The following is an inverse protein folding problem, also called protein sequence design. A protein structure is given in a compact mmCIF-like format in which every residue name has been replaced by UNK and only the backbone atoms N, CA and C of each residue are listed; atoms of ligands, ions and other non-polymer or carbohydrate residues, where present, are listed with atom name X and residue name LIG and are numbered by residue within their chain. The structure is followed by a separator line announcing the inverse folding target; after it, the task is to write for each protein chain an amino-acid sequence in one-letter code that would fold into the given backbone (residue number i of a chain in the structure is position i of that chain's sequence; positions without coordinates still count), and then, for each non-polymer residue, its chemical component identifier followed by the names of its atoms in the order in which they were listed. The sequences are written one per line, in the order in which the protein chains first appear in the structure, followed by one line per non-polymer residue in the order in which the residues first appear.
data_IF_975658156190
#
_entry.id   IF_975658156190
#
_cell.length_a   1.000
_cell.length_b   1.000
_cell.length_c   1.000
_cell.angle_alpha   90.00
_cell.angle_beta   90.00
_cell.angle_gamma   90.00
#
_symmetry.space_group_name_H-M   'P 1'
#
loop_
_entity.id
_entity.type
_entity.pdbx_description
1 polymer ?
#
# COMPACT_ATOMS: atom_id res chain seq x y z
N UNK A 1 -12.63 -40.70 -35.31
CA UNK A 1 -12.81 -38.82 -35.75
C UNK A 1 -14.85 -39.16 -36.08
N UNK A 2 -15.33 -38.80 -35.28
CA UNK A 2 -16.92 -39.52 -35.31
C UNK A 2 -17.40 -38.17 -36.56
N UNK A 3 -18.06 -38.54 -37.01
CA UNK A 3 -18.16 -37.50 -38.15
C UNK A 3 -19.83 -37.15 -37.32
N UNK A 4 -20.25 -35.48 -37.94
CA UNK A 4 -20.96 -34.36 -37.29
C UNK A 4 -21.79 -34.84 -37.96
N UNK A 5 -23.12 -34.91 -36.89
CA UNK A 5 -24.75 -34.92 -37.87
C UNK A 5 -24.99 -34.07 -38.41
N UNK A 6 -25.67 -34.63 -39.65
CA UNK A 6 -25.75 -33.55 -40.70
C UNK A 6 -27.21 -33.28 -40.74
N UNK A 7 -27.74 -31.93 -40.35
CA UNK A 7 -28.71 -31.50 -40.18
C UNK A 7 -30.07 -31.87 -41.40
N UNK A 8 -31.09 -32.42 -41.66
CA UNK A 8 -32.03 -32.06 -42.43
C UNK A 8 -32.63 -30.84 -42.96
N UNK A 9 -32.08 -29.96 -44.18
CA UNK A 9 -32.50 -28.80 -44.21
C UNK A 9 -34.13 -29.14 -44.66
N UNK A 10 -34.59 -29.80 -44.43
CA UNK A 10 -35.98 -29.90 -45.05
C UNK A 10 -37.21 -30.01 -43.16
N UNK A 11 -36.50 -30.17 -42.51
CA UNK A 11 -37.38 -29.98 -41.05
C UNK A 11 -38.32 -29.05 -40.68
N UNK A 12 -39.24 -29.02 -41.02
CA UNK A 12 -39.99 -27.50 -40.97
C UNK A 12 -40.43 -27.54 -38.90
N UNK A 13 -39.76 -27.03 -38.47
CA UNK A 13 -39.32 -26.28 -37.32
C UNK A 13 -40.97 -25.14 -37.06
N UNK A 14 -41.58 -25.04 -35.57
CA UNK A 14 -42.71 -24.17 -35.60
C UNK A 14 -41.85 -22.63 -35.53
N UNK A 15 -42.95 -21.96 -36.86
CA UNK A 15 -42.51 -20.71 -36.41
C UNK A 15 -43.64 -19.88 -35.73
N UNK A 16 -43.64 -19.04 -35.23
CA UNK A 16 -43.84 -17.60 -33.98
C UNK A 16 -44.92 -17.07 -35.33
N UNK A 17 -46.42 -17.04 -35.29
CA UNK A 17 -47.10 -16.24 -36.05
C UNK A 17 -47.00 -15.13 -36.01
N UNK A 18 -46.78 -14.44 -37.44
CA UNK A 18 -46.78 -13.06 -37.80
C UNK A 18 -47.44 -12.21 -36.58
N UNK A 19 -46.69 -10.74 -36.24
CA UNK A 19 -47.65 -9.67 -35.28
C UNK A 19 -48.33 -9.04 -36.25
N UNK A 20 -49.27 -8.80 -35.83
CA UNK A 20 -50.35 -8.01 -36.71
C UNK A 20 -49.85 -6.51 -36.80
N UNK A 21 -49.58 -6.25 -38.14
CA UNK A 21 -49.02 -4.32 -38.70
C UNK A 21 -50.56 -3.96 -38.98
N UNK A 22 -50.67 -3.10 -37.94
CA UNK A 22 -51.66 -2.15 -37.48
C UNK A 22 -52.10 -1.55 -38.78
N UNK A 23 -53.37 -1.15 -39.57
CA UNK A 23 -53.00 -0.61 -41.11
C UNK A 23 -52.89 0.54 -40.78
N UNK A 24 -52.47 1.09 -42.09
CA UNK A 24 -51.53 2.13 -41.97
C UNK A 24 -53.15 2.97 -42.18
N UNK A 25 -53.03 4.30 -41.63
CA UNK A 25 -54.05 5.61 -41.45
C UNK A 25 -54.29 6.40 -42.88
N UNK A 26 -55.29 6.35 -43.41
CA UNK A 26 -56.28 6.88 -44.63
C UNK A 26 -55.95 8.15 -44.56
N UNK A 27 -55.69 9.67 -44.94
CA UNK A 27 -55.91 10.70 -44.87
C UNK A 27 -57.15 10.96 -45.77
N UNK A 28 -58.25 11.11 -45.23
CA UNK A 28 -58.82 12.27 -45.71
C UNK A 28 -58.73 13.37 -46.49
N UNK A 29 -58.18 13.88 -47.60
CA UNK A 29 -58.23 15.19 -48.34
C UNK A 29 -59.51 15.97 -48.01
N UNK A 30 -59.57 16.89 -47.43
CA UNK A 30 -60.51 17.89 -47.34
C UNK A 30 -60.55 18.75 -48.56
N UNK A 31 -61.82 18.97 -49.25
CA UNK A 31 -62.15 19.58 -50.68
C UNK A 31 -61.84 20.89 -50.10
N UNK A 32 -60.50 21.54 -51.10
CA UNK A 32 -60.34 22.80 -51.38
C UNK A 32 -61.68 24.10 -51.79
N UNK A 33 -61.96 24.67 -50.31
CA UNK A 33 -63.09 25.47 -50.38
C UNK A 33 -62.34 26.95 -51.06
N UNK A 34 -62.66 26.44 -52.88
CA UNK A 34 -62.02 28.05 -53.31
C UNK A 34 -63.42 29.29 -53.14
N UNK A 35 -62.30 30.11 -52.02
CA UNK A 35 -63.17 31.55 -51.40
C UNK A 35 -62.63 32.80 -52.20
N UNK A 36 -62.59 32.93 -53.02
CA UNK A 36 -62.92 34.03 -53.88
C UNK A 36 -63.38 35.31 -53.39
N UNK A 37 -62.19 36.42 -53.29
CA UNK A 37 -62.42 37.76 -53.73
C UNK A 37 -62.20 38.52 -52.37
N UNK A 38 -61.68 38.39 -51.43
CA UNK A 38 -61.33 40.30 -50.98
C UNK A 38 -60.23 39.60 -49.45
N UNK A 39 -58.64 40.10 -49.51
CA UNK A 39 -57.87 39.11 -48.90
C UNK A 39 -56.43 40.20 -49.32
N UNK A 40 -55.44 40.24 -48.20
CA UNK A 40 -54.53 40.94 -48.32
C UNK A 40 -53.90 40.23 -49.21
N UNK A 41 -52.56 40.52 -50.13
CA UNK A 41 -51.89 39.48 -50.57
C UNK A 41 -50.45 38.85 -49.98
N UNK A 42 -50.19 38.09 -49.84
CA UNK A 42 -49.23 37.62 -49.06
C UNK A 42 -47.85 38.48 -49.62
N UNK A 43 -47.03 38.72 -48.49
CA UNK A 43 -45.60 39.04 -48.98
C UNK A 43 -43.97 38.57 -49.68
N UNK A 44 -44.70 36.80 -49.29
CA UNK A 44 -43.57 36.07 -50.36
C UNK A 44 -43.91 35.99 -51.36
N UNK A 45 -45.73 35.42 -51.52
CA UNK A 45 -45.50 34.83 -52.86
C UNK A 45 -46.84 35.19 -53.87
N UNK A 46 -48.08 37.01 -52.99
CA UNK A 46 -48.44 37.38 -53.36
C UNK A 46 -50.01 36.75 -53.27
N UNK A 47 -50.01 35.87 -53.35
CA UNK A 47 -51.46 35.26 -53.22
C UNK A 47 -52.35 36.11 -51.70
N UNK A 48 -53.50 36.10 -52.48
CA UNK A 48 -54.80 36.71 -51.52
C UNK A 48 -55.04 36.08 -50.17
N UNK A 49 -55.26 36.44 -48.93
CA UNK A 49 -55.19 35.74 -48.04
C UNK A 49 -56.23 36.04 -47.22
N UNK A 50 -57.11 36.01 -46.74
CA UNK A 50 -58.58 36.16 -45.80
C UNK A 50 -57.76 36.98 -44.33
N UNK A 51 -58.34 38.60 -44.03
CA UNK A 51 -57.83 39.20 -43.32
C UNK A 51 -57.51 38.78 -42.11
N UNK A 52 -58.23 37.35 -41.66
CA UNK A 52 -58.15 36.46 -40.36
C UNK A 52 -56.71 35.56 -40.25
N UNK A 53 -56.59 35.36 -41.50
CA UNK A 53 -55.53 34.16 -41.57
C UNK A 53 -54.25 35.19 -41.27
N UNK A 54 -52.93 34.03 -40.21
CA UNK A 54 -51.80 34.85 -39.90
C UNK A 54 -50.62 33.79 -41.24
N UNK A 55 -50.92 32.97 -41.23
CA UNK A 55 -50.12 31.90 -42.65
C UNK A 55 -50.51 32.10 -43.94
N UNK A 56 -49.96 32.28 -44.53
CA UNK A 56 -50.71 31.86 -46.13
C UNK A 56 -50.67 30.51 -46.43
N UNK A 57 -52.15 30.36 -47.45
CA UNK A 57 -52.50 29.33 -47.55
C UNK A 57 -51.95 28.45 -49.01
N UNK A 58 -50.66 29.18 -49.67
CA UNK A 58 -49.97 28.67 -50.19
C UNK A 58 -49.14 28.86 -50.13
N UNK A 59 -47.62 29.39 -48.91
CA UNK A 59 -46.74 29.03 -48.75
C UNK A 59 -45.92 28.83 -47.57
N UNK A 60 -46.72 28.84 -47.02
CA UNK A 60 -47.26 29.19 -45.37
C UNK A 60 -46.40 30.10 -44.53
N UNK A 61 -46.27 31.05 -45.46
CA UNK A 61 -45.40 32.43 -44.79
C UNK A 61 -46.43 33.17 -43.95
N UNK A 62 -45.81 33.74 -42.73
CA UNK A 62 -46.45 34.55 -41.51
C UNK A 62 -47.21 35.72 -42.28
N UNK A 63 -47.89 36.53 -42.86
CA UNK A 63 -48.96 37.47 -42.92
C UNK A 63 -48.28 38.79 -42.27
N UNK A 64 -48.28 38.62 -41.07
CA UNK A 64 -47.70 39.74 -39.57
C UNK A 64 -46.77 39.46 -39.41
N UNK A 65 -45.31 39.03 -39.69
CA UNK A 65 -43.91 38.90 -39.28
C UNK A 65 -44.19 40.14 -38.08
N UNK A 66 -44.07 39.75 -36.98
CA UNK A 66 -43.61 40.61 -35.99
C UNK A 66 -42.54 40.95 -35.82
N UNK A 67 -42.25 42.58 -35.87
CA UNK A 67 -40.74 43.15 -35.95
C UNK A 67 -40.05 42.68 -34.76
N UNK A 68 -39.07 42.04 -35.14
CA UNK A 68 -37.68 41.24 -33.95
C UNK A 68 -37.26 42.64 -33.33
N UNK A 69 -37.50 42.61 -31.97
CA UNK A 69 -36.69 43.48 -31.81
C UNK A 69 -35.06 43.72 -31.66
N UNK A 70 -35.11 44.60 -31.39
CA UNK A 70 -33.38 45.00 -32.38
C UNK A 70 -32.81 44.44 -31.16
N UNK A 71 -31.25 43.89 -31.47
CA UNK A 71 -30.31 43.52 -30.72
C UNK A 71 -29.91 44.13 -29.55
N UNK A 72 -30.25 44.18 -28.01
CA UNK A 72 -29.48 44.64 -27.16
C UNK A 72 -27.99 45.03 -27.85
N UNK A 73 -27.48 46.45 -27.03
CA UNK A 73 -26.03 46.55 -27.30
C UNK A 73 -25.54 45.72 -26.31
N UNK A 74 -24.18 44.63 -26.56
CA UNK A 74 -23.40 44.27 -26.03
C UNK A 74 -23.08 44.27 -24.70
N UNK A 75 -22.85 45.64 -24.61
CA UNK A 75 -22.26 46.48 -23.15
C UNK A 75 -23.92 46.05 -22.16
N UNK A 76 -24.84 45.57 -22.71
CA UNK A 76 -26.30 45.78 -21.98
C UNK A 76 -26.37 44.26 -21.66
N UNK A 77 -25.83 43.11 -22.29
CA UNK A 77 -26.08 42.18 -21.99
C UNK A 77 -24.55 41.44 -21.21
N UNK A 78 -23.70 42.42 -21.00
CA UNK A 78 -22.62 41.73 -20.11
C UNK A 78 -22.62 42.54 -18.50
N UNK A 79 -23.22 43.51 -18.36
CA UNK A 79 -23.24 44.13 -17.21
C UNK A 79 -24.93 44.84 -16.90
N UNK A 80 -26.04 43.85 -16.69
CA UNK A 80 -26.97 43.84 -16.00
C UNK A 80 -27.35 44.52 -14.70
N UNK A 81 -27.06 45.80 -14.62
CA UNK A 81 -26.95 47.01 -13.43
C UNK A 81 -28.22 46.92 -12.25
N UNK A 82 -29.08 45.72 -13.46
CA UNK A 82 -30.58 45.59 -12.34
C UNK A 82 -30.30 44.19 -12.52
N UNK A 83 -29.78 43.51 -11.82
CA UNK A 83 -30.09 42.42 -10.96
C UNK A 83 -31.02 42.47 -10.06
N UNK A 84 -32.56 42.63 -10.12
CA UNK A 84 -33.58 42.22 -9.29
C UNK A 84 -33.34 40.76 -8.79
N UNK A 85 -33.18 41.18 -7.01
CA UNK A 85 -32.70 40.28 -6.21
C UNK A 85 -33.73 38.91 -6.65
N UNK A 86 -33.60 37.92 -7.47
CA UNK A 86 -34.40 36.73 -7.21
C UNK A 86 -32.97 35.58 -6.45
N UNK A 87 -33.83 35.75 -5.25
CA UNK A 87 -33.29 34.99 -4.06
C UNK A 87 -32.05 34.14 -4.70
N UNK A 88 -30.76 34.22 -4.29
CA UNK A 88 -29.51 34.27 -5.41
C UNK A 88 -29.07 32.98 -4.94
N UNK A 89 -29.68 31.73 -5.68
CA UNK A 89 -28.71 30.76 -4.96
C UNK A 89 -28.00 30.56 -4.41
N UNK A 90 -27.32 29.99 -3.12
CA UNK A 90 -26.38 30.00 -2.13
C UNK A 90 -25.06 29.70 -2.34
N UNK A 91 -24.29 29.80 -3.70
CA UNK A 91 -23.78 29.40 -4.31
C UNK A 91 -22.29 29.85 -4.03
N UNK A 92 -22.51 31.31 -3.58
CA UNK A 92 -21.31 32.33 -2.87
C UNK A 92 -20.91 31.57 -1.77
N UNK A 93 -22.03 31.55 -0.33
CA UNK A 93 -21.92 30.86 0.29
C UNK A 93 -21.83 29.64 0.43
N UNK A 94 -21.72 28.93 -0.52
CA UNK A 94 -21.26 27.39 -0.82
C UNK A 94 -20.06 27.01 -0.83
N UNK A 95 -19.42 28.43 -1.92
CA UNK A 95 -18.21 28.64 -2.43
C UNK A 95 -17.11 28.60 -0.98
N UNK A 96 -17.84 29.66 -0.50
CA UNK A 96 -16.87 29.81 1.24
C UNK A 96 -16.93 28.64 1.84
N UNK A 97 -17.81 28.27 2.20
CA UNK A 97 -18.05 26.95 3.11
C UNK A 97 -16.45 25.88 2.53
N UNK A 98 -16.49 25.59 1.24
CA UNK A 98 -15.90 24.64 0.38
C UNK A 98 -14.74 25.04 0.70
N UNK A 99 -14.26 26.31 0.27
CA UNK A 99 -12.93 27.14 0.66
C UNK A 99 -12.70 26.67 2.06
N UNK A 100 -13.78 27.30 2.84
CA UNK A 100 -12.91 26.63 4.46
C UNK A 100 -12.41 25.55 4.95
N UNK A 101 -13.67 24.85 4.72
CA UNK A 101 -13.04 22.99 4.61
C UNK A 101 -11.66 22.73 3.59
N UNK A 102 -11.63 23.24 2.53
CA UNK A 102 -10.17 23.27 1.72
C UNK A 102 -9.08 23.18 2.54
N UNK A 103 -9.54 24.70 3.10
CA UNK A 103 -8.37 25.11 3.58
C UNK A 103 -8.24 24.07 5.49
N UNK A 104 -9.31 24.08 6.07
CA UNK A 104 -8.74 22.99 7.30
C UNK A 104 -8.30 21.95 7.38
N UNK A 105 -8.82 21.11 5.98
CA UNK A 105 -7.71 20.26 5.77
C UNK A 105 -6.81 20.00 4.88
N UNK A 106 -6.06 21.17 4.22
CA UNK A 106 -5.03 21.73 4.00
C UNK A 106 -3.95 21.96 5.83
N UNK A 107 -4.57 22.47 6.01
CA UNK A 107 -4.10 23.39 7.92
C UNK A 107 -4.09 21.22 8.67
N UNK A 108 -4.98 21.25 8.89
CA UNK A 108 -5.04 19.72 9.66
C UNK A 108 -4.10 18.91 8.78
N UNK A 109 -3.88 18.61 7.70
CA UNK A 109 -2.50 18.01 7.35
C UNK A 109 -1.35 18.67 7.36
N UNK A 110 -1.28 19.93 7.32
CA UNK A 110 0.61 20.07 7.58
C UNK A 110 0.55 20.00 9.42
N UNK A 111 -0.43 20.34 10.12
CA UNK A 111 -0.22 20.45 11.87
C UNK A 111 -0.20 18.99 11.59
N UNK A 112 -0.73 17.51 11.08
CA UNK A 112 -0.58 16.22 11.49
C UNK A 112 0.46 15.67 10.82
N UNK A 113 1.58 16.56 9.93
CA UNK A 113 2.05 16.11 9.06
C UNK A 113 3.78 16.24 10.17
N UNK A 114 4.13 16.76 10.46
CA UNK A 114 5.41 16.12 12.02
C UNK A 114 4.76 14.84 12.85
N UNK A 115 4.00 14.74 13.43
CA UNK A 115 3.23 13.60 14.23
C UNK A 115 3.07 12.34 13.15
N UNK A 116 2.51 12.94 12.15
CA UNK A 116 2.35 11.31 11.14
C UNK A 116 3.70 10.85 10.76
N UNK A 117 4.93 12.02 10.46
CA UNK A 117 5.93 11.56 10.20
C UNK A 117 6.80 10.96 11.03
N UNK A 118 6.83 11.40 12.55
CA UNK A 118 7.44 11.28 13.91
C UNK A 118 6.62 9.51 14.13
N UNK A 119 5.87 8.95 14.09
CA UNK A 119 5.02 7.65 14.09
C UNK A 119 5.59 7.13 13.19
N UNK A 120 5.38 7.59 11.78
CA UNK A 120 6.12 6.65 10.57
C UNK A 120 7.79 6.34 10.89
N UNK A 121 8.29 7.02 11.24
CA UNK A 121 9.73 6.55 11.85
C UNK A 121 9.78 5.81 12.92
N UNK A 122 9.36 5.91 14.30
CA UNK A 122 8.97 5.45 14.93
C UNK A 122 8.39 3.90 14.65
N UNK A 123 7.88 3.59 13.74
CA UNK A 123 7.03 2.60 13.57
C UNK A 123 7.95 1.94 12.62
N UNK A 124 8.83 2.76 11.29
CA UNK A 124 9.38 2.16 10.73
C UNK A 124 10.67 1.61 11.36
N UNK A 125 11.21 2.60 12.40
CA UNK A 125 12.50 2.09 13.32
C UNK A 125 11.96 0.88 13.52
N UNK A 126 11.01 0.24 14.27
CA UNK A 126 10.23 -0.52 15.13
C UNK A 126 10.24 -2.32 14.02
N UNK A 127 9.88 -1.44 12.79
CA UNK A 127 9.82 -2.59 11.35
C UNK A 127 11.19 -2.90 10.83
N UNK A 128 12.05 -2.13 11.05
CA UNK A 128 13.19 -2.25 9.70
C UNK A 128 14.15 -3.59 10.38
N UNK A 129 14.56 -4.03 9.08
CA UNK A 129 15.00 -5.32 9.02
C UNK A 129 16.77 -5.73 9.76
N UNK A 130 16.20 -6.94 10.39
CA UNK A 130 17.76 -6.94 10.88
C UNK A 130 19.07 -7.12 10.01
N UNK A 131 20.29 -6.08 10.88
CA UNK A 131 21.30 -6.05 10.01
C UNK A 131 22.35 -6.99 10.70
N UNK A 132 23.07 -7.88 10.20
CA UNK A 132 24.24 -8.36 11.22
C UNK A 132 25.04 -7.27 11.59
N UNK A 133 26.10 -7.24 12.68
CA UNK A 133 26.95 -6.92 13.03
C UNK A 133 27.98 -7.39 13.63
N UNK A 134 29.16 -7.15 13.30
CA UNK A 134 30.43 -7.64 13.65
C UNK A 134 31.42 -6.92 14.96
N UNK A 135 32.05 -7.80 16.24
CA UNK A 135 32.13 -7.01 17.45
C UNK A 135 34.09 -6.78 16.49
N UNK A 136 34.09 -5.31 17.13
CA UNK A 136 35.95 -5.10 16.96
C UNK A 136 37.10 -5.88 17.94
N UNK A 137 36.06 -6.55 18.96
CA UNK A 137 37.64 -6.93 19.63
C UNK A 137 36.92 -8.29 20.18
N UNK A 138 36.84 -9.62 20.42
CA UNK A 138 36.52 -10.89 21.18
C UNK A 138 37.76 -10.87 22.01
N UNK A 139 37.77 -11.52 23.41
CA UNK A 139 38.10 -11.61 24.04
C UNK A 139 37.42 -12.74 25.27
N UNK A 140 38.24 -14.01 25.30
CA UNK A 140 37.55 -15.12 25.99
C UNK A 140 38.56 -15.16 27.12
N UNK A 141 38.02 -15.53 28.38
CA UNK A 141 38.54 -15.95 29.88
C UNK A 141 39.36 -17.40 29.76
N UNK A 142 39.17 -18.03 28.30
CA UNK A 142 40.57 -19.04 28.27
C UNK A 142 40.14 -19.63 26.93
N UNK A 143 41.11 -20.24 26.18
CA UNK A 143 40.88 -21.20 25.11
C UNK A 143 42.30 -21.98 25.06
N UNK A 144 41.46 -23.58 24.44
CA UNK A 144 42.30 -24.81 24.26
C UNK A 144 43.23 -24.37 22.93
N UNK A 145 44.48 -25.04 23.25
CA UNK A 145 45.15 -24.77 21.89
C UNK A 145 44.67 -25.11 20.53
N UNK A 146 44.79 -24.11 19.49
CA UNK A 146 44.25 -24.28 17.85
C UNK A 146 42.28 -23.85 17.77
N UNK A 147 41.70 -23.38 19.11
CA UNK A 147 40.48 -23.63 19.36
C UNK A 147 39.98 -21.84 19.91
N UNK A 148 40.71 -20.62 18.90
CA UNK A 148 40.98 -19.45 19.85
C UNK A 148 39.07 -18.57 19.77
N UNK A 149 39.17 -17.77 20.69
CA UNK A 149 37.91 -16.74 20.70
C UNK A 149 37.42 -16.32 19.29
N UNK A 150 38.16 -16.31 18.77
CA UNK A 150 37.92 -15.80 17.12
C UNK A 150 37.43 -16.12 15.95
N UNK A 151 37.18 -17.57 16.58
CA UNK A 151 36.52 -18.70 15.74
C UNK A 151 35.16 -18.86 16.26
N UNK A 152 34.23 -18.15 17.08
CA UNK A 152 33.14 -17.68 16.94
C UNK A 152 32.42 -16.25 16.84
N UNK A 153 33.31 -16.05 15.28
CA UNK A 153 33.05 -14.81 14.79
C UNK A 153 33.39 -14.81 13.38
N UNK A 154 34.11 -15.66 12.95
CA UNK A 154 34.85 -15.84 11.85
C UNK A 154 33.80 -16.05 10.33
N UNK A 155 32.75 -16.86 10.71
CA UNK A 155 31.57 -16.81 9.67
C UNK A 155 31.32 -18.27 9.33
N UNK A 156 32.24 -18.80 10.17
CA UNK A 156 32.39 -20.43 9.65
C UNK A 156 31.77 -21.23 10.66
N UNK A 157 30.81 -21.81 10.67
CA UNK A 157 29.77 -22.85 11.48
C UNK A 157 30.56 -24.50 11.79
N UNK A 158 31.84 -24.58 11.49
CA UNK A 158 32.46 -25.55 10.96
C UNK A 158 33.96 -25.69 11.88
N UNK A 159 34.19 -24.62 12.34
CA UNK A 159 35.20 -24.23 13.20
C UNK A 159 34.33 -23.49 14.99
N UNK A 160 35.24 -23.74 15.81
CA UNK A 160 34.70 -23.45 17.56
C UNK A 160 35.77 -22.66 18.05
N UNK A 161 35.46 -22.23 19.24
CA UNK A 161 36.04 -21.75 20.17
C UNK A 161 35.95 -23.08 21.20
N UNK A 162 37.22 -23.53 22.14
CA UNK A 162 36.86 -24.17 22.88
C UNK A 162 37.21 -24.00 24.32
N UNK A 163 36.08 -23.85 25.13
CA UNK A 163 35.97 -23.13 26.58
C UNK A 163 37.05 -23.99 27.32
N UNK A 164 38.08 -23.44 28.09
CA UNK A 164 38.47 -24.74 29.45
C UNK A 164 37.99 -25.28 29.95
N UNK A 165 36.37 -24.96 30.18
CA UNK A 165 35.72 -25.79 31.27
C UNK A 165 34.47 -24.97 31.35
N UNK A 166 33.06 -25.68 32.26
CA UNK A 166 32.28 -24.45 32.54
C UNK A 166 32.82 -23.56 33.30
N UNK A 167 31.32 -22.50 32.78
CA UNK A 167 32.03 -20.98 33.37
C UNK A 167 32.56 -20.19 32.82
N UNK A 168 33.57 -20.77 31.90
CA UNK A 168 34.16 -20.04 30.45
C UNK A 168 33.75 -18.74 29.97
N UNK A 169 33.87 -17.44 28.94
CA UNK A 169 33.13 -16.98 29.06
C UNK A 169 33.72 -16.15 27.56
N UNK A 170 32.87 -15.43 26.97
CA UNK A 170 33.39 -14.72 25.75
C UNK A 170 32.57 -13.55 26.12
N UNK A 171 33.60 -12.36 25.44
CA UNK A 171 33.59 -10.91 25.82
C UNK A 171 33.85 -10.00 24.35
N UNK A 172 32.47 -9.89 23.66
CA UNK A 172 32.50 -9.02 22.46
C UNK A 172 32.23 -8.03 22.77
N UNK A 173 33.06 -7.33 21.93
CA UNK A 173 33.03 -5.61 22.13
C UNK A 173 32.60 -4.93 20.93
N UNK A 174 31.79 -4.05 20.98
CA UNK A 174 31.36 -3.55 19.44
C UNK A 174 31.96 -1.67 19.65
N UNK A 175 31.94 -1.48 18.33
CA UNK A 175 32.70 0.21 17.68
C UNK A 175 31.84 1.37 18.31
N UNK A 176 30.78 0.99 18.30
CA UNK A 176 29.60 2.15 18.38
C UNK A 176 28.39 1.50 18.88
N UNK A 177 27.80 1.86 20.06
CA UNK A 177 26.72 1.73 20.54
C UNK A 177 25.27 1.37 19.28
N UNK A 178 24.68 0.27 19.69
CA UNK A 178 23.82 -0.01 18.85
C UNK A 178 22.69 -0.74 19.25
N UNK A 179 21.46 -0.73 19.04
CA UNK A 179 19.99 -1.62 19.32
C UNK A 179 20.13 -2.91 18.77
N UNK A 180 20.05 -3.96 19.85
CA UNK A 180 20.93 -5.85 19.83
C UNK A 180 19.27 -6.16 19.90
N UNK A 181 18.76 -7.05 18.30
CA UNK A 181 17.49 -7.32 17.88
C UNK A 181 17.65 -8.81 18.17
N UNK A 182 18.71 -9.80 17.87
CA UNK A 182 18.80 -10.91 17.91
C UNK A 182 20.40 -11.57 18.09
N UNK A 183 20.21 -12.38 18.50
CA UNK A 183 21.85 -13.18 18.87
C UNK A 183 21.35 -14.29 18.58
N UNK A 184 22.15 -15.30 17.18
CA UNK A 184 22.02 -16.20 16.75
C UNK A 184 23.25 -16.85 17.36
N UNK A 185 23.08 -18.52 17.78
CA UNK A 185 24.22 -19.22 18.58
C UNK A 185 23.86 -20.66 18.04
N UNK A 186 25.25 -21.06 17.12
CA UNK A 186 25.61 -22.12 16.73
C UNK A 186 26.43 -23.11 17.67
N UNK A 187 25.19 -23.40 18.24
CA UNK A 187 26.21 -24.39 19.83
C UNK A 187 26.54 -25.92 19.77
N UNK A 188 28.06 -26.18 20.40
CA UNK A 188 28.52 -27.14 20.55
C UNK A 188 29.68 -26.69 18.57
N UNK A 189 30.53 -27.82 18.38
CA UNK A 189 31.39 -27.99 17.48
C UNK A 189 30.53 -27.49 15.91
N UNK A 190 29.97 -27.72 15.30
CA UNK A 190 29.59 -27.26 14.29
C UNK A 190 27.32 -27.41 14.28
N UNK A 191 27.08 -27.24 12.80
CA UNK A 191 25.79 -27.39 12.89
C UNK A 191 25.70 -29.34 11.94
N UNK A 192 26.49 -29.26 11.05
CA UNK A 192 26.80 -30.79 10.97
C UNK A 192 26.96 -31.81 12.43
N UNK A 193 25.39 -32.35 12.33
CA UNK A 193 25.24 -33.95 13.36
C UNK A 193 26.35 -34.26 13.91
N UNK A 194 27.17 -35.23 12.70
CA UNK A 194 28.21 -35.71 13.36
C UNK A 194 29.63 -35.05 14.10
N UNK A 195 29.96 -34.02 13.72
CA UNK A 195 30.84 -32.55 14.28
C UNK A 195 30.27 -32.27 15.28
N UNK A 196 29.11 -31.56 15.80
CA UNK A 196 27.88 -32.12 17.06
C UNK A 196 28.79 -33.10 17.97
N UNK A 197 28.27 -34.07 17.60
CA UNK A 197 28.12 -35.12 18.37
C UNK A 197 29.54 -35.67 19.05
N UNK A 198 30.67 -35.03 18.15
CA UNK A 198 31.98 -35.06 18.97
C UNK A 198 32.44 -34.55 20.32
N UNK A 199 32.27 -32.94 20.11
CA UNK A 199 32.35 -32.28 21.28
C UNK A 199 31.49 -32.02 22.21
N UNK A 200 31.68 -31.67 23.08
CA UNK A 200 30.54 -31.34 24.42
C UNK A 200 30.17 -30.00 24.05
N UNK A 201 28.87 -29.83 25.00
CA UNK A 201 28.48 -28.13 24.41
C UNK A 201 27.13 -27.78 25.74
N UNK A 202 26.80 -26.57 25.11
CA UNK A 202 26.22 -26.25 26.63
C UNK A 202 25.17 -26.14 26.54
N UNK A 203 24.17 -26.67 27.56
CA UNK A 203 22.83 -26.48 27.62
C UNK A 203 22.00 -25.31 28.17
N UNK A 204 22.92 -24.34 28.80
CA UNK A 204 22.93 -23.22 29.02
C UNK A 204 23.89 -21.97 28.83
N UNK A 205 23.64 -20.71 28.94
CA UNK A 205 24.53 -19.60 28.58
C UNK A 205 23.59 -18.24 29.31
N UNK A 206 24.85 -17.63 30.50
CA UNK A 206 24.25 -16.58 30.52
C UNK A 206 24.43 -15.27 29.40
N UNK A 207 24.07 -14.70 29.28
CA UNK A 207 24.12 -13.34 27.96
C UNK A 207 24.17 -11.95 29.12
N UNK A 208 25.32 -11.48 29.14
CA UNK A 208 25.63 -10.18 30.28
C UNK A 208 25.64 -8.97 29.25
N UNK A 209 24.41 -8.36 28.39
CA UNK A 209 24.48 -7.42 28.11
C UNK A 209 24.95 -6.08 28.81
N UNK A 210 26.00 -5.28 28.12
CA UNK A 210 25.93 -3.75 28.95
C UNK A 210 26.02 -2.77 27.81
N UNK A 211 25.04 -1.52 28.31
CA UNK A 211 24.86 -0.84 27.30
C UNK A 211 26.04 0.80 27.84
N UNK A 212 26.16 1.52 26.72
CA UNK A 212 27.09 2.63 27.02
C UNK A 212 27.14 3.59 28.39
N UNK A 213 26.00 3.76 29.24
CA UNK A 213 25.95 3.95 30.19
C UNK A 213 26.61 3.27 31.45
N UNK A 214 26.49 2.03 30.83
CA UNK A 214 26.99 0.98 32.09
C UNK A 214 26.21 0.05 32.70
N UNK A 215 24.84 0.38 32.38
CA UNK A 215 23.91 -0.78 32.91
C UNK A 215 23.93 -1.53 32.45
N UNK A 216 23.70 -3.08 33.17
CA UNK A 216 23.84 -4.81 33.02
C UNK A 216 22.70 -5.02 32.87
N UNK A 217 22.23 -6.19 31.45
CA UNK A 217 21.22 -6.69 31.59
C UNK A 217 21.12 -7.80 31.55
N UNK A 218 21.49 -9.26 32.57
CA UNK A 218 21.54 -10.41 32.44
C UNK A 218 20.22 -11.23 32.01
N UNK A 219 20.73 -11.70 30.75
CA UNK A 219 19.46 -13.16 30.02
C UNK A 219 20.20 -14.56 30.47
N UNK A 220 19.90 -15.41 31.14
CA UNK A 220 19.65 -16.60 31.30
C UNK A 220 18.97 -17.33 29.83
N UNK A 221 19.49 -17.90 28.91
CA UNK A 221 19.11 -18.66 27.78
C UNK A 221 19.49 -20.33 27.84
N UNK A 222 18.14 -21.20 27.87
CA UNK A 222 18.45 -22.31 27.55
C UNK A 222 18.68 -22.77 26.09
N UNK A 223 19.80 -23.63 25.61
CA UNK A 223 20.05 -24.15 24.90
C UNK A 223 19.63 -25.28 23.83
N UNK A 224 18.98 -25.97 23.12
CA UNK A 224 18.39 -26.80 22.69
C UNK A 224 19.85 -27.71 22.42
N UNK A 225 19.77 -29.38 22.65
CA UNK A 225 20.33 -30.00 22.63
C UNK A 225 20.06 -30.69 21.42
N UNK A 226 20.27 -30.15 20.12
CA UNK A 226 20.01 -29.97 18.91
C UNK A 226 21.08 -29.60 17.96
N UNK A 227 21.78 -30.15 17.00
CA UNK A 227 22.48 -29.61 16.21
C UNK A 227 21.71 -28.17 15.25
N UNK A 228 22.52 -27.36 15.13
CA UNK A 228 21.55 -26.08 14.10
C UNK A 228 21.96 -24.71 15.10
N UNK A 229 21.04 -23.28 14.03
CA UNK A 229 21.41 -22.31 15.12
C UNK A 229 19.99 -22.50 15.86
N UNK A 230 20.56 -20.98 17.00
CA UNK A 230 19.29 -20.70 17.74
C UNK A 230 19.73 -19.41 18.01
N UNK A 231 18.14 -18.89 17.54
CA UNK A 231 18.16 -17.13 17.20
C UNK A 231 17.65 -16.53 19.14
N UNK A 232 17.89 -16.09 19.22
CA UNK A 232 17.60 -15.28 20.72
C UNK A 232 17.32 -13.96 20.39
N UNK A 233 16.09 -13.41 20.85
CA UNK A 233 15.57 -12.04 20.81
C UNK A 233 16.09 -11.26 22.18
N UNK A 234 16.08 -10.13 22.31
CA UNK A 234 16.87 -9.34 23.13
C UNK A 234 15.94 -7.97 23.28
N UNK A 235 15.71 -6.98 22.11
CA UNK A 235 15.58 -5.81 21.96
C UNK A 235 16.11 -5.00 22.98
N UNK A 236 17.15 -4.82 23.29
CA UNK A 236 18.59 -4.21 24.16
C UNK A 236 19.04 -2.62 23.24
N UNK A 237 18.75 -1.85 23.86
CA UNK A 237 19.00 -0.39 23.01
C UNK A 237 20.48 -0.18 23.89
N UNK A 238 21.74 0.76 22.69
CA UNK A 238 22.81 1.26 23.27
C UNK A 238 23.76 0.32 23.93
N UNK A 239 23.87 -0.86 23.18
CA UNK A 239 24.54 -2.21 23.20
C UNK A 239 25.77 -1.50 23.24
N UNK A 240 27.15 -1.75 23.98
CA UNK A 240 28.27 -1.70 24.19
C UNK A 240 29.16 -2.75 23.78
N UNK A 241 29.06 -3.64 24.99
CA UNK A 241 29.84 -4.99 25.47
C UNK A 241 28.84 -6.10 25.29
N UNK A 242 28.95 -7.51 24.77
CA UNK A 242 27.93 -8.44 25.37
C UNK A 242 29.34 -9.82 25.79
N UNK A 243 29.17 -10.36 26.61
CA UNK A 243 29.22 -11.32 27.77
C UNK A 243 28.90 -12.66 27.77
N UNK A 244 29.26 -13.50 26.76
CA UNK A 244 28.53 -14.64 26.88
C UNK A 244 29.08 -15.78 27.76
N UNK A 245 28.73 -16.63 28.57
CA UNK A 245 29.41 -17.27 29.50
C UNK A 245 28.23 -18.62 29.31
N UNK A 246 29.15 -20.15 29.28
CA UNK A 246 28.49 -21.46 29.04
C UNK A 246 28.56 -21.75 30.58
N UNK A 247 27.39 -22.69 30.69
CA UNK A 247 26.91 -22.81 31.54
C UNK A 247 26.27 -24.59 31.24
N UNK A 248 26.10 -25.36 32.15
CA UNK A 248 25.36 -26.93 32.43
C UNK A 248 26.09 -27.50 31.03
N UNK A 249 27.10 -28.03 31.01
CA UNK A 249 27.91 -28.74 29.60
C UNK A 249 27.31 -29.77 29.61
N UNK A 250 27.05 -30.52 28.89
CA UNK A 250 26.25 -32.31 28.35
C UNK A 250 27.58 -32.46 27.18
N UNK A 251 28.25 -33.76 27.95
CA UNK A 251 28.67 -34.64 27.19
C UNK A 251 30.60 -34.47 27.26
N UNK A 252 31.03 -33.41 28.27
CA UNK A 252 31.96 -33.09 28.07
C UNK A 252 33.14 -34.13 29.20
N UNK A 253 34.14 -34.93 28.38
CA UNK A 253 35.20 -35.57 28.62
C UNK A 253 36.38 -35.45 28.51
N UNK A 254 37.46 -36.47 28.35
CA UNK A 254 38.37 -36.33 28.72
C UNK A 254 38.52 -36.38 26.78
N UNK A 255 39.23 -35.14 25.75
CA UNK A 255 39.17 -35.75 24.25
C UNK A 255 37.87 -34.78 24.08
N UNK A 256 37.19 -34.59 24.51
CA UNK A 256 36.28 -33.84 23.99
C UNK A 256 36.10 -31.96 24.57
N UNK A 257 35.95 -31.59 24.23
CA UNK A 257 36.08 -29.48 24.50
C UNK A 257 34.48 -29.01 24.45
N UNK A 258 34.79 -28.47 25.60
CA UNK A 258 33.17 -27.80 25.72
C UNK A 258 33.39 -26.29 24.61
N UNK A 259 32.67 -26.91 23.22
CA UNK A 259 32.54 -25.88 21.89
C UNK A 259 31.28 -24.49 21.80
N UNK A 260 31.62 -23.99 21.01
CA UNK A 260 31.27 -22.63 20.97
C UNK A 260 31.60 -22.48 19.32
N UNK A 261 30.25 -22.71 18.53
CA UNK A 261 31.12 -22.61 16.52
C UNK A 261 30.76 -20.96 16.52
N UNK A 262 29.73 -20.91 16.34
CA UNK A 262 29.47 -19.63 16.30
C UNK A 262 28.71 -18.66 16.69
N UNK A 263 28.80 -17.05 17.06
CA UNK A 263 27.75 -16.08 17.91
C UNK A 263 27.62 -14.96 16.77
N UNK A 264 26.41 -14.81 16.14
CA UNK A 264 26.19 -13.54 15.64
C UNK A 264 25.51 -12.72 16.01
N UNK A 265 25.51 -11.76 15.54
CA UNK A 265 25.00 -10.08 16.65
C UNK A 265 24.23 -9.87 15.48
N UNK A 266 22.82 -9.29 15.66
CA UNK A 266 21.96 -8.44 14.95
C UNK A 266 21.45 -7.10 15.48
N UNK A 267 21.77 -5.71 14.56
CA UNK A 267 21.47 -4.77 15.04
C UNK A 267 19.91 -4.22 14.16
N UNK A 268 19.73 -3.18 14.43
CA UNK A 268 18.01 -2.60 13.76
C UNK A 268 19.14 -1.52 13.30
N UNK A 269 19.14 -1.08 12.07
CA UNK A 269 18.98 -0.52 10.81
C UNK A 269 18.17 0.72 10.61
#
# INVERSE_FOLDING_TARGET
MDPAPTRDPDAIVPVLPAKAVAPRPVVRSQAAEEDEGSGRPCPACGTLNRPERKFCRRCAAELRPAQKAAPLPWWRTVWPFRRRARAGSGRGVRFLVILAVVIALCAGGIFLLPAGRALYEDVRDKLGKAEPITPVKVEASGSLPGHPATKTTDGLNNKYWAAPGPGASLTYTFRKPFRLVDVIITNGASTSPEAYARQARALQVDLEVTAEDGTKELKEVTLSDKPGCQTIQSGISDVKTIRLTLKSPVDLSKGRHLALAEVEFFQRG
#
